data_IF_711518939972
#
_entry.id   IF_711518939972
#
_cell.length_a   1.000
_cell.length_b   1.000
_cell.length_c   1.000
_cell.angle_alpha   90.00
_cell.angle_beta   90.00
_cell.angle_gamma   90.00
#
_symmetry.space_group_name_H-M   'P 1'
#
loop_
_entity.id
_entity.type
_entity.pdbx_description
1 polymer ?
#
# COMPACT_ATOMS: atom_id res chain seq x y z
N UNK A 1 -15.96 22.22 37.12
CA UNK A 1 -14.12 21.97 37.53
C UNK A 1 -14.18 20.86 36.81
N UNK A 2 -13.08 21.38 36.41
CA UNK A 2 -12.84 20.26 34.76
C UNK A 2 -11.67 18.90 35.74
N UNK A 3 -11.92 17.79 35.70
CA UNK A 3 -11.09 16.55 36.45
C UNK A 3 -9.67 16.75 35.01
N UNK A 4 -8.72 17.09 36.01
CA UNK A 4 -7.09 17.11 36.02
C UNK A 4 -6.77 15.11 36.13
N UNK A 5 -7.20 14.21 35.43
CA UNK A 5 -6.64 12.99 35.14
C UNK A 5 -4.96 12.88 35.27
N UNK A 6 -4.34 12.66 35.80
CA UNK A 6 -2.58 12.48 35.78
C UNK A 6 -2.19 11.49 35.19
N UNK A 7 -1.32 11.50 33.42
CA UNK A 7 -0.65 10.67 32.68
C UNK A 7 -0.96 9.27 33.42
N UNK A 8 -0.68 9.16 34.71
CA UNK A 8 -0.62 7.62 35.78
C UNK A 8 -1.92 7.62 35.96
N UNK A 9 -3.26 8.45 35.65
CA UNK A 9 -4.49 8.03 35.82
C UNK A 9 -4.83 7.09 34.69
N UNK A 10 -4.14 7.25 33.52
CA UNK A 10 -4.59 7.02 32.09
C UNK A 10 -4.00 4.97 31.95
N UNK A 11 -2.84 5.30 32.64
CA UNK A 11 -2.09 3.60 32.51
C UNK A 11 -2.84 2.85 32.78
N UNK A 12 -3.91 2.00 33.76
CA UNK A 12 -4.56 0.84 33.22
C UNK A 12 -5.55 1.20 32.51
N UNK A 13 -5.99 2.46 31.74
CA UNK A 13 -6.65 2.52 30.30
C UNK A 13 -6.04 1.95 28.88
N UNK A 14 -4.06 1.81 29.08
CA UNK A 14 -3.64 1.35 28.27
C UNK A 14 -3.34 -0.07 28.78
N UNK A 15 -3.60 -1.33 28.06
CA UNK A 15 -3.61 -2.98 28.29
C UNK A 15 -1.82 -2.63 27.44
N UNK A 16 -0.99 -2.74 28.36
CA UNK A 16 0.32 -3.16 27.63
C UNK A 16 0.52 -4.44 26.49
N UNK A 17 -0.57 -4.99 26.44
CA UNK A 17 -0.14 -5.92 25.11
C UNK A 17 -1.30 -5.21 24.13
N UNK A 18 -1.31 -3.73 23.91
CA UNK A 18 -1.67 -3.00 22.54
C UNK A 18 -1.11 -3.12 21.69
N UNK A 19 -1.28 -3.40 20.21
CA UNK A 19 -0.69 -3.27 19.31
C UNK A 19 -0.94 -2.21 18.35
N UNK A 20 0.27 -1.58 18.56
CA UNK A 20 -0.16 -0.24 17.58
C UNK A 20 -0.43 -0.48 16.02
N UNK A 21 -1.44 0.47 15.20
CA UNK A 21 -1.59 -0.02 14.38
C UNK A 21 -1.01 1.23 13.50
N UNK A 22 -0.78 0.89 12.00
CA UNK A 22 -0.08 1.53 11.14
C UNK A 22 -1.19 1.58 9.73
N UNK A 23 -2.10 0.92 9.95
CA UNK A 23 -3.13 1.35 8.52
C UNK A 23 -4.14 2.12 9.00
N UNK A 24 -4.95 2.88 8.01
CA UNK A 24 -6.10 3.16 7.81
C UNK A 24 -7.42 3.22 8.71
N UNK A 25 -7.30 1.68 8.83
CA UNK A 25 -8.66 1.31 9.86
C UNK A 25 -8.42 -0.16 10.42
N UNK A 26 -7.29 -0.61 11.01
CA UNK A 26 -6.54 -1.35 11.93
C UNK A 26 -6.45 -2.58 10.98
N UNK A 27 -7.08 -2.53 9.50
CA UNK A 27 -6.67 -3.79 8.58
C UNK A 27 -5.02 -4.90 9.20
N UNK A 28 -3.93 -3.81 8.95
CA UNK A 28 -2.66 -4.60 10.05
C UNK A 28 -2.81 -5.35 10.45
N UNK A 29 -3.54 -5.03 12.15
CA UNK A 29 -3.88 -5.93 13.29
C UNK A 29 -4.51 -6.89 12.87
N UNK A 30 -5.93 -7.05 12.10
CA UNK A 30 -6.61 -8.17 11.05
C UNK A 30 -5.49 -9.14 10.91
N UNK A 31 -4.85 -8.64 9.45
CA UNK A 31 -4.08 -9.75 8.75
C UNK A 31 -3.07 -10.41 9.85
N UNK A 32 -2.48 -9.34 11.33
CA UNK A 32 -1.64 -10.33 11.45
C UNK A 32 -2.11 -11.33 12.55
N UNK A 33 -3.43 -11.03 12.69
CA UNK A 33 -4.05 -12.01 13.74
C UNK A 33 -4.74 -13.31 12.69
N UNK A 34 -4.75 -13.44 11.70
CA UNK A 34 -5.69 -13.83 10.29
C UNK A 34 -4.10 -15.10 9.99
N UNK A 35 -3.00 -14.26 10.07
CA UNK A 35 -1.84 -14.94 9.44
C UNK A 35 -1.13 -15.48 10.40
N UNK A 36 -1.12 -15.40 12.00
CA UNK A 36 -0.59 -15.92 12.68
C UNK A 36 0.65 -15.03 13.08
N UNK A 37 0.89 -14.09 12.72
CA UNK A 37 2.16 -13.29 12.78
C UNK A 37 2.71 -13.11 14.23
N UNK A 38 3.75 -13.29 14.77
CA UNK A 38 4.24 -13.30 15.81
C UNK A 38 5.93 -12.60 15.86
N UNK A 39 6.54 -11.86 16.73
CA UNK A 39 8.02 -11.49 16.68
C UNK A 39 8.81 -12.19 16.44
N UNK A 40 8.39 -13.79 16.70
CA UNK A 40 9.07 -14.84 17.00
C UNK A 40 8.99 -15.71 16.03
N UNK A 41 7.82 -15.95 14.85
CA UNK A 41 7.70 -16.79 13.71
C UNK A 41 8.64 -16.80 12.84
N UNK A 42 8.47 -17.32 11.82
CA UNK A 42 8.81 -17.42 10.64
C UNK A 42 8.36 -16.44 9.46
N UNK A 43 9.23 -15.67 9.00
CA UNK A 43 9.01 -14.61 8.33
C UNK A 43 8.01 -14.76 7.08
N UNK A 44 6.65 -14.52 6.76
CA UNK A 44 5.85 -14.10 5.75
C UNK A 44 6.70 -13.32 4.55
N UNK A 45 5.93 -13.69 3.24
CA UNK A 45 5.80 -12.98 1.83
C UNK A 45 4.34 -12.00 1.58
N UNK A 46 4.89 -10.95 1.21
CA UNK A 46 3.71 -10.37 0.37
C UNK A 46 3.60 -9.63 -1.00
N UNK A 47 2.57 -9.38 -1.85
CA UNK A 47 2.58 -8.33 -2.82
C UNK A 47 1.15 -7.14 -2.47
N UNK A 48 2.27 -6.21 -2.50
CA UNK A 48 1.33 -4.69 -1.86
C UNK A 48 1.07 -4.25 -2.92
N UNK A 49 -0.32 -3.77 -3.40
CA UNK A 49 -0.46 -2.76 -4.56
C UNK A 49 -1.34 -1.61 -4.46
N UNK A 50 -0.99 -0.86 -5.14
CA UNK A 50 -1.44 0.32 -4.50
C UNK A 50 -0.48 1.08 -3.27
N UNK A 51 0.75 0.63 -2.78
CA UNK A 51 1.61 0.35 -1.71
C UNK A 51 1.35 1.96 -0.59
N UNK A 52 1.43 2.75 -1.72
CA UNK A 52 1.21 4.34 -0.80
C UNK A 52 2.78 4.82 -0.48
N UNK A 53 2.30 5.05 1.06
CA UNK A 53 3.20 5.88 2.19
C UNK A 53 3.78 4.62 3.12
N UNK A 54 5.14 4.01 3.17
CA UNK A 54 5.76 3.07 3.53
C UNK A 54 5.76 2.67 5.13
N UNK A 55 4.68 3.55 5.86
CA UNK A 55 4.37 3.57 7.32
C UNK A 55 3.46 4.08 7.49
N UNK A 56 2.64 5.02 7.00
CA UNK A 56 1.37 5.33 7.06
C UNK A 56 0.40 4.66 6.44
N UNK A 57 -0.55 4.67 6.98
CA UNK A 57 -1.76 3.75 6.35
C UNK A 57 -1.01 2.75 5.06
N UNK A 58 -0.37 1.99 6.39
CA UNK A 58 0.36 1.54 5.25
C UNK A 58 -0.79 -0.57 5.79
N UNK A 59 -1.22 -1.08 5.07
CA UNK A 59 -1.76 -2.03 5.40
C UNK A 59 -1.01 -3.71 6.17
N UNK A 60 0.79 -3.31 5.30
CA UNK A 60 1.91 -4.31 5.34
C UNK A 60 2.82 -4.03 6.28
N UNK A 61 2.80 -2.53 6.33
CA UNK A 61 4.16 -2.24 7.30
C UNK A 61 4.05 -2.64 8.85
N UNK A 62 2.85 -3.40 9.90
CA UNK A 62 3.16 -4.00 10.61
C UNK A 62 4.40 -5.54 10.11
N UNK A 63 4.02 -6.45 8.92
CA UNK A 63 4.11 -7.38 8.45
C UNK A 63 5.12 -7.08 8.58
N UNK A 64 6.10 -5.86 7.83
CA UNK A 64 7.71 -5.86 7.32
C UNK A 64 8.30 -5.95 8.95
N UNK A 65 7.63 -4.94 9.95
CA UNK A 65 8.42 -4.87 11.11
C UNK A 65 8.44 -6.14 12.07
N UNK A 66 7.84 -6.85 11.57
CA UNK A 66 7.87 -8.58 12.35
C UNK A 66 8.98 -9.98 11.07
N UNK A 67 9.43 -8.72 10.42
CA UNK A 67 10.61 -9.76 9.38
C UNK A 67 10.16 -10.13 8.29
N UNK A 68 9.09 -9.38 7.89
CA UNK A 68 7.95 -9.86 6.71
C UNK A 68 8.89 -9.07 5.25
N UNK A 69 8.77 -9.60 4.12
CA UNK A 69 9.51 -8.93 3.07
C UNK A 69 8.53 -9.13 1.74
N UNK A 70 8.31 -8.26 0.59
CA UNK A 70 7.37 -8.18 0.06
C UNK A 70 8.00 -7.48 -1.29
N UNK A 71 7.13 -7.36 -2.21
CA UNK A 71 7.02 -6.76 -3.41
C UNK A 71 6.06 -5.58 -3.23
N UNK A 72 7.00 -4.36 -3.46
CA UNK A 72 5.57 -3.34 -3.18
C UNK A 72 5.47 -2.78 -4.59
N UNK A 73 4.37 -2.16 -4.85
CA UNK A 73 3.62 -1.80 -6.17
C UNK A 73 3.00 -0.15 -5.84
N UNK A 74 4.33 0.65 -7.14
CA UNK A 74 2.79 2.08 -6.66
C UNK A 74 3.40 3.02 -7.95
N UNK A 75 2.36 3.77 -8.66
CA UNK A 75 3.09 4.25 -10.37
C UNK A 75 3.28 5.94 -9.31
N UNK A 76 3.22 6.33 -8.56
CA UNK A 76 3.76 7.59 -8.10
C UNK A 76 5.25 7.09 -7.17
N UNK A 77 6.31 8.15 -8.72
CA UNK A 77 8.02 7.88 -8.29
C UNK A 77 8.45 8.13 -6.91
N UNK A 78 7.87 9.21 -6.23
CA UNK A 78 8.21 9.74 -4.95
C UNK A 78 8.02 8.49 -3.84
N UNK A 79 6.74 8.05 -3.93
CA UNK A 79 6.96 7.25 -2.66
C UNK A 79 7.00 6.11 -3.19
N UNK A 80 7.40 5.49 -4.39
CA UNK A 80 8.25 4.67 -4.75
C UNK A 80 9.94 4.71 -4.27
N UNK A 81 10.36 5.99 -4.23
CA UNK A 81 11.91 6.54 -3.67
C UNK A 81 11.43 6.44 -2.05
N UNK A 82 10.69 7.23 -1.35
CA UNK A 82 10.81 6.79 -0.31
C UNK A 82 10.33 5.55 0.61
N UNK A 83 9.82 4.44 -0.17
CA UNK A 83 9.57 3.21 0.08
C UNK A 83 10.80 2.78 -0.26
N UNK A 84 11.78 2.44 -0.58
CA UNK A 84 12.64 1.46 -1.04
C UNK A 84 13.98 2.31 -0.14
N UNK A 85 13.71 3.48 0.10
CA UNK A 85 14.59 4.35 1.73
C UNK A 85 14.26 3.25 2.64
N UNK A 86 12.83 3.87 3.11
CA UNK A 86 12.43 3.03 4.30
C UNK A 86 12.23 1.74 4.59
N UNK A 87 12.22 0.72 3.64
CA UNK A 87 11.66 -0.38 3.51
C UNK A 87 12.79 -1.56 2.66
N UNK A 88 13.93 -1.59 2.98
CA UNK A 88 15.09 -1.90 2.22
C UNK A 88 15.27 -3.62 1.81
N UNK A 89 14.00 -4.46 2.62
CA UNK A 89 14.15 -5.31 2.28
C UNK A 89 13.16 -5.74 1.15
N UNK A 90 12.20 -4.79 1.05
CA UNK A 90 11.31 -5.17 0.24
C UNK A 90 11.44 -4.26 -1.75
N UNK A 91 11.08 -5.42 -2.63
CA UNK A 91 11.25 -5.03 -3.64
C UNK A 91 10.79 -4.01 -4.52
N UNK A 92 10.93 -2.89 -4.55
CA UNK A 92 9.75 -1.48 -4.93
C UNK A 92 9.75 -1.72 -6.38
N UNK A 93 8.69 -1.89 -7.41
CA UNK A 93 8.19 -1.57 -8.34
C UNK A 93 7.42 -0.21 -8.62
N UNK A 94 8.12 0.64 -9.15
CA UNK A 94 6.99 1.85 -10.05
C UNK A 94 6.56 1.50 -11.38
N UNK A 95 5.18 1.52 -10.99
CA UNK A 95 4.76 0.70 -12.21
C UNK A 95 3.14 0.95 -12.03
N UNK A 96 2.33 1.77 -13.21
CA UNK A 96 1.02 1.07 -13.30
C UNK A 96 0.99 -0.41 -14.00
N UNK A 97 -0.34 -0.91 -13.02
CA UNK A 97 -0.73 -2.30 -13.38
C UNK A 97 -2.12 -2.25 -13.96
N UNK A 98 -2.12 -3.40 -14.85
CA UNK A 98 -3.63 -3.62 -15.33
C UNK A 98 -3.43 -4.83 -16.29
N UNK A 99 -4.80 -5.29 -16.97
CA UNK A 99 -5.12 -6.66 -17.68
C UNK A 99 -3.65 -6.86 -18.53
N UNK A 100 -3.20 -6.01 -19.25
CA UNK A 100 -2.46 -6.20 -20.57
C UNK A 100 -2.01 -5.08 -20.55
N UNK A 101 -0.74 -5.43 -21.43
CA UNK A 101 0.45 -4.06 -21.64
C UNK A 101 -0.41 -3.57 -22.73
N UNK A 102 -0.11 -2.15 -22.22
CA UNK A 102 -0.83 -1.16 -22.89
C UNK A 102 -0.18 0.41 -22.45
N UNK A 103 -0.46 1.17 -22.85
CA UNK A 103 0.02 3.05 -22.76
C UNK A 103 -1.35 3.56 -22.45
N UNK A 104 -1.74 4.10 -21.14
CA UNK A 104 -2.75 4.85 -20.28
C UNK A 104 -2.26 6.45 -20.07
N UNK A 105 -2.89 7.28 -20.90
CA UNK A 105 -3.35 8.48 -19.63
C UNK A 105 -3.59 8.54 -17.98
N UNK A 106 -2.45 8.92 -17.50
CA UNK A 106 -3.16 9.00 -15.85
C UNK A 106 -3.44 10.57 -15.75
N UNK A 107 -4.40 11.29 -15.10
CA UNK A 107 -4.71 12.33 -14.98
C UNK A 107 -4.59 12.68 -13.48
N UNK A 108 -3.76 13.35 -13.56
CA UNK A 108 -2.68 13.77 -11.83
C UNK A 108 -3.69 15.01 -11.24
N UNK A 109 -3.79 14.88 -9.85
CA UNK A 109 -4.18 15.99 -9.28
C UNK A 109 -3.39 16.28 -8.14
N UNK A 110 -3.42 17.62 -7.25
CA UNK A 110 -2.79 18.00 -6.20
C UNK A 110 -2.47 16.81 -4.99
N UNK A 111 -3.68 15.92 -4.60
CA UNK A 111 -3.62 14.84 -4.20
C UNK A 111 -3.30 13.75 -4.85
N UNK A 112 -2.23 13.35 -4.86
CA UNK A 112 -1.42 11.79 -5.45
C UNK A 112 -2.15 10.76 -5.41
N UNK A 113 -3.56 10.64 -4.34
CA UNK A 113 -4.41 9.81 -3.94
C UNK A 113 -5.42 9.94 -4.48
N UNK A 114 -5.99 11.00 -5.79
CA UNK A 114 -6.75 11.38 -6.49
C UNK A 114 -6.51 10.88 -8.19
N UNK A 115 -5.44 10.41 -8.37
CA UNK A 115 -4.91 10.08 -9.76
C UNK A 115 -5.61 8.98 -10.30
N UNK A 116 -5.82 9.11 -11.44
CA UNK A 116 -7.07 8.36 -12.39
C UNK A 116 -6.78 7.61 -13.66
N UNK A 117 -7.01 6.12 -14.28
CA UNK A 117 -6.88 6.53 -15.95
C UNK A 117 -8.22 6.56 -16.41
N UNK A 118 -9.52 6.83 -15.41
CA UNK A 118 -10.86 6.84 -16.21
C UNK A 118 -10.82 9.00 -16.43
N UNK A 119 -11.20 9.49 -17.41
CA UNK A 119 -11.49 10.42 -17.76
C UNK A 119 -12.62 10.94 -17.26
N UNK A 120 -13.81 10.14 -17.28
CA UNK A 120 -14.99 11.08 -16.36
C UNK A 120 -14.59 10.74 -14.33
N UNK A 121 -13.90 10.15 -13.81
CA UNK A 121 -13.62 10.40 -12.55
C UNK A 121 -12.67 11.84 -12.60
N UNK A 122 -11.66 12.26 -13.90
CA UNK A 122 -11.03 13.30 -13.54
C UNK A 122 -11.63 14.75 -14.15
N UNK A 123 -12.94 14.52 -14.49
CA UNK A 123 -13.76 15.76 -15.01
C UNK A 123 -14.41 15.66 -13.88
N UNK A 124 -15.25 14.62 -12.87
CA UNK A 124 -15.95 14.57 -11.57
C UNK A 124 -14.85 15.58 -10.42
N UNK A 125 -13.73 14.70 -10.30
CA UNK A 125 -13.05 15.74 -9.81
C UNK A 125 -12.53 17.25 -9.57
N UNK A 126 -12.68 17.77 -10.93
CA UNK A 126 -12.64 18.65 -11.33
C UNK A 126 -13.45 19.49 -10.90
N UNK A 127 -14.54 19.04 -11.50
CA UNK A 127 -15.89 19.64 -10.16
C UNK A 127 -16.39 19.55 -9.31
N UNK A 128 -15.80 18.46 -8.68
CA UNK A 128 -15.33 18.79 -7.18
C UNK A 128 -14.61 19.56 -6.30
N UNK A 129 -14.15 20.80 -7.38
CA UNK A 129 -12.86 21.48 -7.00
C UNK A 129 -11.30 20.95 -6.53
N UNK A 130 -11.21 19.81 -7.04
CA UNK A 130 -10.11 19.70 -7.37
C UNK A 130 -9.14 19.71 -8.15
N UNK A 131 -7.71 20.13 -7.60
CA UNK A 131 -6.84 20.93 -8.75
C UNK A 131 -6.14 19.79 -9.40
N UNK A 132 -6.40 19.36 -10.40
CA UNK A 132 -5.72 19.04 -11.78
C UNK A 132 -4.16 19.69 -11.74
N UNK A 133 -3.01 18.44 -11.51
CA UNK A 133 -1.69 18.87 -12.25
C UNK A 133 -1.17 18.62 -13.30
N UNK A 134 -1.61 17.88 -14.51
CA UNK A 134 -1.78 17.48 -15.56
C UNK A 134 -2.52 15.98 -16.14
N UNK A 135 -1.64 15.82 -17.06
CA UNK A 135 -2.19 14.30 -17.85
C UNK A 135 -0.49 14.33 -18.47
N UNK A 136 -0.12 12.88 -18.03
CA UNK A 136 1.34 11.78 -18.76
C UNK A 136 0.77 10.63 -19.66
N UNK A 137 0.97 10.05 -20.39
CA UNK A 137 1.65 8.70 -20.90
C UNK A 137 2.01 7.71 -20.03
N UNK A 138 1.44 6.54 -19.23
CA UNK A 138 2.48 5.48 -18.56
C UNK A 138 2.48 4.64 -19.56
N UNK A 139 3.15 3.82 -19.46
CA UNK A 139 2.90 2.05 -19.45
C UNK A 139 2.50 1.47 -18.35
N UNK A 140 1.58 0.83 -18.84
CA UNK A 140 0.81 -0.16 -17.89
C UNK A 140 1.60 -1.79 -18.11
N UNK A 141 1.90 -2.50 -17.06
CA UNK A 141 2.46 -3.80 -16.66
C UNK A 141 1.37 -4.88 -16.64
N UNK A 142 1.30 -5.95 -16.65
CA UNK A 142 0.48 -6.70 -15.73
C UNK A 142 1.23 -7.06 -14.66
N UNK A 143 0.72 -7.90 -13.26
CA UNK A 143 0.99 -8.76 -12.35
C UNK A 143 1.89 -9.60 -12.38
N UNK A 144 1.89 -10.34 -13.59
CA UNK A 144 2.40 -11.52 -13.97
C UNK A 144 3.76 -11.44 -14.15
N UNK A 145 3.82 -10.16 -14.81
CA UNK A 145 5.21 -9.56 -15.56
C UNK A 145 5.53 -8.88 -14.21
N UNK A 146 5.35 -8.27 -13.13
CA UNK A 146 6.03 -8.04 -11.79
C UNK A 146 6.62 -9.36 -11.58
N UNK A 147 5.46 -10.06 -11.03
CA UNK A 147 5.57 -11.58 -10.23
C UNK A 147 6.86 -12.07 -11.05
N UNK A 148 7.05 -12.60 -12.44
CA UNK A 148 7.72 -12.97 -13.23
C UNK A 148 9.30 -12.53 -13.03
N UNK A 149 9.39 -11.19 -12.88
CA UNK A 149 10.21 -10.46 -13.02
C UNK A 149 11.21 -9.98 -11.39
N UNK A 150 10.08 -10.10 -10.69
CA UNK A 150 10.68 -10.11 -8.93
C UNK A 150 10.27 -10.96 -7.97
N UNK A 151 10.05 -12.02 -8.20
CA UNK A 151 9.08 -12.71 -7.75
C UNK A 151 10.12 -13.97 -6.75
N UNK A 152 11.54 -13.56 -7.05
CA UNK A 152 12.93 -14.01 -6.29
C UNK A 152 12.63 -13.61 -5.15
N UNK A 153 12.07 -12.53 -4.85
CA UNK A 153 12.35 -11.99 -3.35
C UNK A 153 10.74 -12.91 -2.31
N UNK A 154 10.03 -13.09 -3.29
CA UNK A 154 9.03 -14.12 -2.55
C UNK A 154 9.00 -15.80 -2.18
N UNK A 155 10.52 -16.07 -2.49
CA UNK A 155 10.84 -17.11 -2.71
C UNK A 155 10.01 -18.40 -2.67
N UNK A 156 9.10 -18.47 -3.92
CA UNK A 156 7.98 -19.09 -4.67
C UNK A 156 6.95 -19.27 -3.70
N UNK A 157 6.44 -18.40 -2.94
CA UNK A 157 4.95 -18.38 -2.58
C UNK A 157 4.62 -16.67 -1.86
N UNK A 158 3.02 -17.20 -2.24
CA UNK A 158 2.69 -15.16 -1.58
C UNK A 158 1.78 -15.61 -0.95
N UNK A 159 1.88 -14.96 0.62
CA UNK A 159 1.34 -15.03 2.03
C UNK A 159 0.05 -14.24 1.90
N UNK A 160 0.06 -13.28 1.54
CA UNK A 160 -0.64 -12.02 1.44
C UNK A 160 -0.25 -11.37 0.00
N UNK A 161 -1.80 -11.22 -0.83
CA UNK A 161 -2.02 -10.20 -1.83
C UNK A 161 -2.79 -9.24 -1.12
N UNK A 162 -2.23 -7.82 -0.87
CA UNK A 162 -2.83 -6.80 -0.66
C UNK A 162 -3.13 -5.57 -1.99
N UNK A 163 -4.42 -5.42 -2.28
CA UNK A 163 -4.88 -4.43 -3.29
C UNK A 163 -5.35 -3.43 -2.72
N UNK A 164 -4.86 -2.17 -3.82
CA UNK A 164 -6.10 -1.24 -2.90
C UNK A 164 -5.35 0.10 -4.20
N UNK A 165 -6.05 -0.16 -5.30
CA UNK A 165 -6.16 0.10 -6.30
C UNK A 165 -7.12 1.31 -6.25
N UNK A 166 -8.09 1.50 -5.77
CA UNK A 166 -9.02 2.62 -6.79
C UNK A 166 -9.50 2.41 -7.43
N UNK A 167 -10.11 0.87 -7.62
CA UNK A 167 -11.24 0.18 -8.42
C UNK A 167 -10.59 -0.50 -9.64
N UNK A 168 -9.30 -0.22 -10.24
CA UNK A 168 -7.82 -0.96 -11.01
C UNK A 168 -8.21 -2.11 -10.62
N UNK A 169 -8.41 -2.30 -9.53
CA UNK A 169 -8.59 -3.73 -8.65
C UNK A 169 -8.72 -5.36 -9.46
N UNK A 170 -9.78 -5.72 -9.70
CA UNK A 170 -10.01 -6.91 -10.49
C UNK A 170 -9.56 -6.40 -12.14
N UNK A 171 -8.78 -5.30 -13.27
CA UNK A 171 -7.85 -5.35 -14.08
C UNK A 171 -6.90 -6.14 -13.96
N UNK A 172 -5.93 -5.79 -12.37
CA UNK A 172 -4.88 -5.86 -11.81
C UNK A 172 -4.63 -7.42 -11.81
N UNK A 173 -5.76 -7.77 -11.43
CA UNK A 173 -6.11 -9.66 -10.90
C UNK A 173 -5.76 -10.16 -12.40
N UNK A 174 -6.71 -9.95 -13.66
CA UNK A 174 -6.83 -10.75 -14.64
C UNK A 174 -5.09 -10.74 -15.54
N UNK A 175 -4.24 -9.39 -15.32
CA UNK A 175 -3.02 -10.24 -15.77
C UNK A 175 -1.55 -10.05 -14.91
#
# INVERSE_FOLDING_TARGET
MPLRYSLRDLRHLVNPKRRTSWSQYAEDLVLIDVLGVTRRGPAGTYVDIGCNHPKRLSNTYALYRAGWRGIAIDLNPELCRLFALARPRDRVVCAALGERRERKTVYRFASSELSTFDPEWAKRFVSEGQRAVGQHEIDVRTLDDVLREHGDVLGGRIDLLAIDAEGADLPILRG
#
